data_IF_524493386726
#
_entry.id   IF_524493386726
#
_cell.length_a   1.000
_cell.length_b   1.000
_cell.length_c   1.000
_cell.angle_alpha   90.00
_cell.angle_beta   90.00
_cell.angle_gamma   90.00
#
_symmetry.space_group_name_H-M   'P 1'
#
loop_
_entity.id
_entity.type
_entity.pdbx_description
1 polymer ?
#
# COMPACT_ATOMS: atom_id res chain seq x y z
N UNK A 1 -4.46 2.55 13.38
CA UNK A 1 -3.67 3.88 12.80
C UNK A 1 -4.22 4.66 11.70
N UNK A 2 -3.67 4.14 10.84
CA UNK A 2 -4.39 4.59 9.49
C UNK A 2 -6.14 5.08 9.34
N UNK A 3 -7.10 3.74 10.12
CA UNK A 3 -8.11 3.93 10.50
C UNK A 3 -8.70 5.08 11.00
N UNK A 4 -7.72 5.61 12.15
CA UNK A 4 -8.21 7.11 12.79
C UNK A 4 -7.81 8.08 12.57
N UNK A 5 -6.55 8.35 11.67
CA UNK A 5 -6.40 9.80 11.15
C UNK A 5 -7.88 10.23 10.39
N UNK A 6 -8.55 9.77 9.71
CA UNK A 6 -9.88 10.56 9.61
C UNK A 6 -10.57 11.17 10.35
N UNK A 7 -10.49 10.84 12.04
CA UNK A 7 -10.87 11.20 13.08
C UNK A 7 -10.18 12.49 13.69
N UNK A 8 -8.60 12.22 13.86
CA UNK A 8 -8.04 13.19 13.81
C UNK A 8 -8.06 14.15 13.17
N UNK A 9 -8.40 13.63 11.73
CA UNK A 9 -8.55 14.92 10.95
C UNK A 9 -9.73 16.09 10.81
N UNK A 10 -10.53 15.23 11.38
CA UNK A 10 -11.74 16.53 11.60
C UNK A 10 -11.30 16.73 12.89
N UNK A 11 -10.98 16.35 13.92
CA UNK A 11 -10.65 17.34 15.18
C UNK A 11 -9.95 18.73 14.43
N UNK A 12 -8.91 18.28 13.89
CA UNK A 12 -7.79 19.19 13.80
C UNK A 12 -8.85 20.64 12.70
N UNK A 13 -9.50 20.44 12.21
CA UNK A 13 -10.39 21.39 11.47
C UNK A 13 -11.51 21.98 12.26
N UNK A 14 -12.01 20.90 12.82
CA UNK A 14 -12.84 22.05 13.92
C UNK A 14 -11.94 22.49 15.27
N UNK A 15 -11.10 22.19 15.25
CA UNK A 15 -10.34 23.32 16.28
C UNK A 15 -9.71 24.30 15.52
N UNK A 16 -9.74 24.52 14.20
CA UNK A 16 -9.36 25.82 13.26
C UNK A 16 -10.32 26.15 13.20
N UNK A 17 -11.75 25.92 12.89
CA UNK A 17 -12.87 26.55 13.00
C UNK A 17 -13.23 27.52 14.25
N UNK A 18 -12.63 26.96 15.35
CA UNK A 18 -12.92 27.70 16.29
C UNK A 18 -12.06 28.30 16.74
N UNK A 19 -10.80 28.28 15.79
CA UNK A 19 -9.69 28.91 16.05
C UNK A 19 -9.94 30.76 15.29
N UNK A 20 -10.89 30.83 14.96
CA UNK A 20 -11.41 31.96 14.15
C UNK A 20 -10.51 32.34 12.41
N UNK A 21 -10.09 31.04 12.12
CA UNK A 21 -9.14 31.13 10.97
C UNK A 21 -10.07 31.65 9.75
N UNK A 22 -8.99 32.80 8.60
CA UNK A 22 -9.61 33.01 7.32
C UNK A 22 -10.44 31.95 6.66
N UNK A 23 -11.62 32.22 5.92
CA UNK A 23 -12.26 31.02 4.83
C UNK A 23 -11.48 30.44 4.12
N UNK A 24 -10.58 30.93 3.55
CA UNK A 24 -9.64 30.32 2.50
C UNK A 24 -9.37 29.13 3.06
N UNK A 25 -8.50 29.52 4.01
CA UNK A 25 -8.07 28.39 4.87
C UNK A 25 -8.35 27.46 5.34
N UNK A 26 -9.40 27.55 6.19
CA UNK A 26 -10.81 26.42 6.46
C UNK A 26 -10.67 26.22 5.51
N UNK A 27 -10.85 26.53 3.87
CA UNK A 27 -11.48 25.47 2.83
C UNK A 27 -10.25 24.96 2.31
N UNK A 28 -9.13 25.42 2.31
CA UNK A 28 -8.46 24.46 1.71
C UNK A 28 -8.11 23.44 2.88
N UNK A 29 -8.11 23.29 4.33
CA UNK A 29 -7.73 22.21 5.44
C UNK A 29 -8.92 21.12 5.21
N UNK A 30 -10.34 21.67 5.19
CA UNK A 30 -11.57 20.84 4.43
C UNK A 30 -10.89 20.23 3.29
N UNK A 31 -10.16 20.97 2.11
CA UNK A 31 -9.84 20.22 0.93
C UNK A 31 -8.99 19.02 1.16
N UNK A 32 -7.95 18.52 2.06
CA UNK A 32 -6.79 18.09 2.48
C UNK A 32 -7.99 16.85 3.41
N UNK A 33 -9.05 17.27 4.00
CA UNK A 33 -9.57 16.20 4.24
C UNK A 33 -10.35 15.10 3.50
N UNK A 34 -11.19 16.19 2.78
CA UNK A 34 -11.78 15.36 1.56
C UNK A 34 -10.88 14.33 0.66
N UNK A 35 -9.82 15.15 0.24
CA UNK A 35 -8.90 14.24 -0.62
C UNK A 35 -8.41 13.10 0.37
N UNK A 36 -8.18 12.88 1.73
CA UNK A 36 -8.09 12.15 2.95
C UNK A 36 -9.05 10.99 2.90
N UNK A 37 -9.67 11.32 2.84
CA UNK A 37 -11.28 10.77 2.81
C UNK A 37 -11.88 10.12 1.83
N UNK A 38 -10.93 10.67 0.64
CA UNK A 38 -11.33 10.15 -0.62
C UNK A 38 -12.96 10.44 -1.19
N UNK A 39 -13.18 11.42 -0.46
CA UNK A 39 -14.52 12.29 -0.73
C UNK A 39 -14.43 13.90 -1.79
N UNK A 40 -13.52 13.36 -2.64
CA UNK A 40 -13.07 14.81 -3.80
C UNK A 40 -14.03 14.90 -4.47
N UNK A 41 -13.98 15.96 -5.60
CA UNK A 41 -14.96 16.71 -6.66
C UNK A 41 -14.74 15.62 -7.71
N UNK A 42 -15.67 15.25 -8.35
CA UNK A 42 -15.52 14.52 -9.65
C UNK A 42 -14.65 15.34 -10.56
N UNK A 43 -13.59 15.22 -11.39
CA UNK A 43 -13.35 15.59 -12.39
C UNK A 43 -14.04 15.76 -13.51
N UNK A 44 -13.90 17.52 -14.34
CA UNK A 44 -14.56 18.22 -15.08
C UNK A 44 -13.95 17.65 -16.49
N UNK A 45 -14.81 16.93 -17.47
CA UNK A 45 -14.32 16.54 -18.81
C UNK A 45 -14.97 17.71 -19.42
N UNK A 46 -14.00 18.59 -20.03
CA UNK A 46 -14.62 19.31 -20.84
C UNK A 46 -15.38 19.46 -22.01
N UNK A 47 -16.10 19.96 -22.49
CA UNK A 47 -17.10 19.74 -23.42
C UNK A 47 -16.16 19.70 -24.86
N UNK A 48 -16.22 18.38 -26.14
CA UNK A 48 -15.81 18.27 -27.36
C UNK A 48 -15.72 19.39 -28.07
N UNK A 49 -17.37 19.67 -28.18
CA UNK A 49 -17.65 20.99 -29.14
C UNK A 49 -18.69 21.81 -28.23
N UNK A 50 -18.87 23.21 -29.07
CA UNK A 50 -19.19 24.55 -28.57
C UNK A 50 -21.05 23.81 -28.50
N UNK A 51 -21.72 24.26 -27.67
CA UNK A 51 -22.71 24.10 -27.64
C UNK A 51 -22.98 22.39 -26.31
N UNK A 52 -21.85 21.52 -25.97
CA UNK A 52 -22.01 20.62 -25.30
C UNK A 52 -22.39 21.17 -23.62
N UNK A 53 -23.35 20.52 -23.21
CA UNK A 53 -22.61 20.41 -21.38
C UNK A 53 -21.62 19.61 -21.19
N UNK A 54 -20.43 20.42 -20.06
CA UNK A 54 -19.21 19.56 -19.61
C UNK A 54 -20.10 18.33 -19.10
N UNK A 55 -19.22 17.42 -18.82
CA UNK A 55 -19.54 16.14 -18.61
C UNK A 55 -18.35 15.40 -17.04
N UNK A 56 -19.12 15.01 -15.80
CA UNK A 56 -18.13 14.64 -15.27
C UNK A 56 -17.68 13.41 -15.38
N UNK A 57 -16.57 13.14 -15.46
CA UNK A 57 -15.26 12.11 -15.63
C UNK A 57 -15.29 11.21 -14.57
N UNK A 58 -14.40 9.78 -14.69
CA UNK A 58 -14.45 9.06 -13.86
C UNK A 58 -13.95 9.35 -12.54
N UNK A 59 -13.55 9.49 -11.15
CA UNK A 59 -13.08 9.57 -10.15
C UNK A 59 -11.93 8.64 -9.72
N UNK A 60 -10.55 8.84 -9.87
CA UNK A 60 -9.19 8.48 -9.54
C UNK A 60 -8.92 8.70 -7.56
N UNK A 61 -10.02 8.18 -7.04
CA UNK A 61 -9.55 8.49 -5.53
C UNK A 61 -8.32 7.87 -5.36
N UNK A 62 -7.82 8.91 -4.77
CA UNK A 62 -6.03 8.62 -4.30
C UNK A 62 -5.84 8.01 -2.81
N UNK A 63 -6.52 6.61 -2.99
CA UNK A 63 -6.77 6.24 -1.22
C UNK A 63 -5.57 5.34 -0.81
N UNK A 64 -4.33 5.35 -1.78
CA UNK A 64 -3.44 4.54 -1.24
C UNK A 64 -2.76 5.30 0.28
N UNK A 65 -2.32 4.16 1.17
CA UNK A 65 -1.59 5.01 2.14
C UNK A 65 -0.44 5.51 2.23
N UNK A 66 -0.02 6.03 1.23
CA UNK A 66 1.19 6.74 0.86
C UNK A 66 -0.04 8.25 0.47
N UNK A 67 -0.84 7.99 0.05
CA UNK A 67 -1.19 9.42 -1.02
C UNK A 67 -2.13 10.12 0.62
N UNK A 68 -2.51 9.43 1.74
CA UNK A 68 -3.25 9.59 2.97
C UNK A 68 -2.28 10.61 3.61
N UNK A 69 -1.46 9.75 3.51
CA UNK A 69 0.27 10.22 4.63
C UNK A 69 0.52 11.20 4.13
N UNK A 70 0.64 12.00 2.70
CA UNK A 70 0.52 13.30 2.05
C UNK A 70 -0.56 14.22 2.40
N UNK A 71 -1.50 13.68 2.40
CA UNK A 71 -2.39 14.04 2.56
C UNK A 71 -2.77 15.14 4.26
N UNK A 72 -2.77 14.30 5.01
CA UNK A 72 -2.53 14.16 6.45
C UNK A 72 -0.84 15.69 6.30
N UNK A 73 -0.05 15.23 5.47
CA UNK A 73 1.27 15.99 6.33
C UNK A 73 0.73 17.47 5.91
N UNK A 74 0.29 17.11 4.15
CA UNK A 74 -0.30 18.57 4.32
C UNK A 74 -1.74 19.48 4.96
N UNK A 75 -2.52 19.14 5.26
CA UNK A 75 -2.70 19.49 6.70
C UNK A 75 -2.37 20.17 7.83
N UNK A 76 -1.24 19.11 7.85
CA UNK A 76 -0.43 19.51 9.16
C UNK A 76 0.39 20.87 9.13
N UNK A 77 0.80 20.90 7.79
CA UNK A 77 1.70 21.89 7.12
C UNK A 77 0.84 23.11 7.18
N UNK A 78 -0.21 22.83 6.52
CA UNK A 78 -1.12 24.38 6.77
C UNK A 78 -1.33 24.85 8.10
N UNK A 79 -1.60 23.37 9.25
CA UNK A 79 -1.93 24.02 10.90
C UNK A 79 -0.59 24.72 11.17
N UNK A 80 0.84 24.16 10.85
CA UNK A 80 1.60 24.84 11.24
C UNK A 80 2.23 26.19 10.93
N UNK A 81 1.44 26.93 9.45
CA UNK A 81 1.88 28.13 9.40
C UNK A 81 0.84 29.20 10.13
N UNK A 82 -0.35 28.17 10.79
CA UNK A 82 -1.46 29.04 11.06
C UNK A 82 -1.34 29.85 12.42
N UNK A 83 -1.12 31.18 12.95
CA UNK A 83 -1.17 31.57 13.94
C UNK A 83 -1.81 31.35 15.25
N UNK A 84 -3.09 31.19 14.57
CA UNK A 84 -4.09 31.21 15.17
C UNK A 84 -4.39 29.82 15.89
N UNK A 85 -4.06 28.90 15.61
CA UNK A 85 -4.04 27.63 15.74
C UNK A 85 -3.33 26.96 16.84
N UNK A 86 -3.69 27.74 18.06
CA UNK A 86 -3.46 27.45 19.97
C UNK A 86 -4.52 26.09 20.18
N UNK A 87 -3.80 24.85 20.53
CA UNK A 87 -4.04 23.72 21.58
C UNK A 87 -3.33 23.01 22.09
N UNK A 88 -4.47 22.81 23.44
CA UNK A 88 -3.35 22.64 24.45
C UNK A 88 -3.61 20.81 24.85
N UNK A 89 -4.21 19.86 23.86
CA UNK A 89 -4.31 18.97 23.83
C UNK A 89 -2.94 18.31 23.05
N UNK A 90 -2.35 17.37 23.65
CA UNK A 90 -1.08 17.04 22.77
C UNK A 90 -0.98 16.16 21.46
N UNK A 91 -2.31 15.47 21.29
CA UNK A 91 -2.20 14.89 19.94
C UNK A 91 -2.67 16.39 19.29
N UNK A 92 -3.58 16.93 19.18
CA UNK A 92 -3.55 18.49 18.53
C UNK A 92 -2.95 19.19 18.21
N UNK A 93 -1.97 19.49 19.25
CA UNK A 93 -0.50 20.22 18.98
C UNK A 93 0.22 19.99 17.86
N UNK A 94 0.45 21.03 17.18
CA UNK A 94 1.56 20.86 15.94
C UNK A 94 2.68 20.17 16.17
N UNK A 95 3.38 19.83 16.98
CA UNK A 95 4.25 18.71 17.41
C UNK A 95 3.81 17.34 17.14
N UNK A 96 2.54 17.15 18.30
CA UNK A 96 1.57 15.62 18.05
C UNK A 96 1.11 15.44 16.62
N UNK A 97 1.08 16.16 15.99
CA UNK A 97 0.27 16.26 14.49
C UNK A 97 1.34 16.21 13.97
N UNK A 98 3.03 16.79 14.05
CA UNK A 98 4.04 16.55 13.25
C UNK A 98 4.54 14.43 13.14
N UNK A 99 4.65 14.24 14.66
CA UNK A 99 5.14 13.22 14.81
C UNK A 99 4.50 12.07 14.37
N UNK A 100 2.68 12.20 14.57
CA UNK A 100 1.86 11.36 13.71
C UNK A 100 2.15 11.45 12.16
N UNK A 101 2.15 12.27 11.55
CA UNK A 101 2.39 12.20 9.85
C UNK A 101 4.19 11.44 10.24
N UNK A 102 5.09 11.65 10.92
CA UNK A 102 6.07 11.09 11.03
C UNK A 102 5.91 9.31 10.93
N UNK A 103 5.18 8.97 11.80
CA UNK A 103 4.48 7.70 11.87
C UNK A 103 4.17 6.84 11.13
N UNK A 104 3.10 8.26 10.17
CA UNK A 104 2.73 7.73 9.05
C UNK A 104 3.85 6.91 7.87
N UNK A 105 4.32 8.07 7.62
CA UNK A 105 5.80 7.88 6.68
C UNK A 105 6.63 6.27 7.37
N UNK A 106 6.75 6.39 8.33
CA UNK A 106 7.33 5.10 9.02
C UNK A 106 6.58 3.86 8.91
N UNK A 107 5.69 3.70 8.85
CA UNK A 107 4.86 2.39 8.56
C UNK A 107 4.47 2.62 7.32
N UNK A 108 4.63 3.22 6.43
CA UNK A 108 4.28 2.99 5.05
C UNK A 108 5.48 2.62 4.52
N UNK A 109 6.90 3.50 4.82
CA UNK A 109 8.24 2.29 4.82
C UNK A 109 8.50 1.49 5.02
N UNK A 110 8.19 0.88 6.57
CA UNK A 110 8.01 -0.79 6.96
C UNK A 110 7.39 -1.64 6.17
N UNK A 111 6.09 -1.28 5.36
CA UNK A 111 5.74 -2.14 4.64
C UNK A 111 5.98 -2.38 3.19
N UNK A 112 6.56 -1.38 2.98
CA UNK A 112 7.57 -1.52 1.54
C UNK A 112 9.07 -2.12 2.01
N UNK A 113 9.50 -1.80 2.84
CA UNK A 113 11.09 -2.70 2.84
C UNK A 113 10.17 -4.51 3.18
N UNK A 114 9.18 -4.74 4.23
CA UNK A 114 8.67 -6.13 4.12
C UNK A 114 8.07 -6.88 3.04
N UNK A 115 7.44 -6.59 1.99
CA UNK A 115 7.16 -6.31 0.55
C UNK A 115 8.45 -6.99 -0.39
N UNK A 116 9.45 -6.44 -0.41
CA UNK A 116 11.09 -6.35 -0.89
C UNK A 116 11.30 -7.90 -0.28
N UNK A 117 11.61 -7.65 0.98
CA UNK A 117 11.74 -8.77 1.45
C UNK A 117 11.20 -10.24 1.35
N UNK A 118 9.91 -10.05 1.29
CA UNK A 118 9.16 -10.75 1.15
C UNK A 118 8.86 -11.59 -0.11
N UNK A 119 9.27 -10.35 -1.53
CA UNK A 119 9.27 -10.76 -3.11
C UNK A 119 10.82 -11.46 -3.29
N UNK A 120 12.01 -11.45 -2.75
CA UNK A 120 13.08 -11.58 -2.75
C UNK A 120 13.27 -13.64 -2.45
N UNK A 121 12.35 -13.24 -0.71
CA UNK A 121 12.49 -14.49 -0.28
C UNK A 121 11.80 -15.42 -1.01
N UNK A 122 10.39 -15.23 -2.20
CA UNK A 122 10.02 -16.03 -2.96
C UNK A 122 10.66 -16.40 -3.89
N UNK A 123 11.77 -15.46 -4.31
CA UNK A 123 12.02 -15.51 -5.93
C UNK A 123 13.21 -16.59 -5.11
N UNK A 124 13.94 -16.57 -4.40
CA UNK A 124 14.77 -17.89 -3.41
C UNK A 124 14.29 -18.82 -3.42
N UNK A 125 13.24 -19.23 -2.94
CA UNK A 125 12.35 -20.01 -2.87
C UNK A 125 11.94 -20.91 -4.20
N UNK A 126 11.56 -20.02 -5.42
CA UNK A 126 11.20 -20.28 -6.24
C UNK A 126 12.66 -20.48 -7.23
N UNK A 127 13.61 -20.68 -7.15
CA UNK A 127 15.38 -20.36 -7.99
C UNK A 127 15.52 -22.27 -7.00
N UNK A 128 15.69 -21.82 -6.14
CA UNK A 128 16.12 -23.66 -5.75
C UNK A 128 14.71 -24.34 -5.45
N UNK A 129 13.62 -24.68 -5.67
CA UNK A 129 12.75 -25.23 -5.80
C UNK A 129 12.12 -25.88 -7.33
N UNK A 130 12.47 -24.53 -8.03
CA UNK A 130 11.61 -25.38 -9.25
C UNK A 130 12.50 -24.69 -10.18
N UNK A 131 12.96 -23.23 -10.66
CA UNK A 131 13.78 -22.58 -11.53
C UNK A 131 15.29 -23.40 -12.09
N UNK A 132 15.93 -23.56 -11.45
CA UNK A 132 17.65 -23.33 -11.22
C UNK A 132 18.04 -24.90 -11.71
N UNK A 133 18.83 -25.33 -12.53
CA UNK A 133 19.10 -26.34 -13.34
C UNK A 133 19.21 -27.68 -11.70
N UNK A 134 19.75 -27.39 -10.89
CA UNK A 134 19.87 -28.12 -9.68
C UNK A 134 19.07 -27.97 -8.78
N UNK A 135 17.64 -27.35 -9.47
CA UNK A 135 16.38 -27.05 -8.41
C UNK A 135 16.04 -28.58 -8.41
N UNK A 136 15.38 -28.75 -6.81
CA UNK A 136 14.52 -30.38 -6.29
C UNK A 136 13.81 -30.92 -7.15
N UNK A 137 13.16 -29.71 -8.04
CA UNK A 137 11.90 -30.54 -8.87
C UNK A 137 12.83 -31.54 -10.13
N UNK A 138 13.95 -29.96 -10.78
CA UNK A 138 14.88 -31.13 -11.79
C UNK A 138 15.40 -32.27 -11.18
N UNK A 139 16.43 -31.93 -10.17
CA UNK A 139 17.20 -33.04 -9.49
C UNK A 139 16.60 -34.29 -9.26
N UNK A 140 15.43 -34.41 -8.60
CA UNK A 140 14.69 -35.03 -8.08
C UNK A 140 13.97 -36.02 -9.09
N UNK A 141 13.93 -35.34 -10.20
CA UNK A 141 12.99 -36.00 -11.59
C UNK A 141 14.46 -37.02 -12.21
N UNK A 142 15.38 -36.14 -12.25
CA UNK A 142 16.09 -36.85 -13.06
C UNK A 142 16.78 -37.94 -12.68
N UNK A 143 17.04 -37.89 -11.34
CA UNK A 143 17.31 -39.45 -10.03
C UNK A 143 16.08 -40.09 -9.82
N UNK A 144 14.85 -39.81 -10.14
CA UNK A 144 13.60 -40.49 -10.28
C UNK A 144 14.05 -41.60 -11.58
N UNK A 145 13.83 -40.65 -12.15
CA UNK A 145 14.44 -41.49 -14.23
C UNK A 145 15.53 -42.21 -14.11
N UNK A 146 16.83 -42.04 -13.62
CA UNK A 146 17.71 -42.47 -13.40
C UNK A 146 17.87 -43.84 -12.81
N UNK A 147 16.66 -44.11 -11.43
CA UNK A 147 16.96 -45.30 -10.85
C UNK A 147 15.68 -46.50 -11.56
N UNK A 148 14.74 -45.69 -12.39
CA UNK A 148 13.84 -46.20 -13.17
C UNK A 148 14.76 -47.13 -14.10
N UNK A 149 15.62 -46.39 -14.79
CA UNK A 149 16.37 -47.16 -16.21
C UNK A 149 17.14 -47.53 -15.39
N UNK A 150 18.07 -47.91 -14.52
CA UNK A 150 18.71 -48.82 -14.18
C UNK A 150 18.21 -49.92 -13.42
N UNK A 151 17.18 -50.04 -12.63
CA UNK A 151 16.48 -51.38 -11.90
C UNK A 151 15.13 -51.26 -12.79
N UNK A 152 14.41 -51.15 -13.68
CA UNK A 152 13.45 -51.10 -14.66
C UNK A 152 12.15 -50.57 -13.64
N UNK A 153 11.14 -50.20 -14.46
CA UNK A 153 9.64 -49.58 -14.39
C UNK A 153 9.03 -50.85 -13.00
N UNK A 154 9.11 -51.81 -12.53
CA UNK A 154 8.09 -52.83 -12.17
C UNK A 154 9.18 -53.18 -10.56
N UNK A 155 10.37 -52.33 -10.50
CA UNK A 155 11.53 -53.17 -9.55
C UNK A 155 11.14 -52.48 -8.01
N UNK A 156 11.49 -52.90 -7.25
CA UNK A 156 11.49 -52.79 -5.42
C UNK A 156 11.98 -51.58 -5.26
N UNK A 157 13.12 -51.07 -6.23
CA UNK A 157 14.02 -49.98 -5.67
C UNK A 157 13.36 -48.38 -6.18
N UNK A 158 12.81 -49.22 -7.42
CA UNK A 158 12.04 -48.03 -8.05
C UNK A 158 10.59 -47.46 -7.68
N UNK A 159 9.79 -48.60 -7.00
CA UNK A 159 8.78 -48.29 -6.28
C UNK A 159 8.80 -47.42 -5.10
N UNK A 160 10.14 -47.42 -4.35
CA UNK A 160 10.46 -46.87 -3.08
C UNK A 160 11.05 -45.28 -3.88
N UNK A 161 11.24 -45.46 -4.51
CA UNK A 161 11.70 -43.63 -4.93
C UNK A 161 10.45 -43.00 -6.18
N UNK A 162 9.36 -43.84 -6.39
CA UNK A 162 8.10 -43.69 -7.56
C UNK A 162 7.42 -42.74 -6.64
N UNK A 163 7.18 -42.99 -5.34
CA UNK A 163 5.99 -42.01 -4.75
C UNK A 163 6.23 -40.84 -4.46
N UNK A 164 7.92 -40.35 -4.60
CA UNK A 164 7.99 -39.13 -4.36
C UNK A 164 7.55 -38.41 -5.95
N UNK A 165 6.69 -37.66 -5.66
CA UNK A 165 6.38 -36.46 -6.98
C UNK A 165 6.63 -35.65 -6.55
N UNK A 166 7.20 -34.94 -7.42
CA UNK A 166 8.12 -33.33 -8.10
C UNK A 166 7.28 -32.37 -9.11
N UNK A 167 6.28 -31.40 -8.38
CA UNK A 167 5.78 -30.90 -9.30
C UNK A 167 5.63 -29.25 -9.31
N UNK A 168 5.67 -28.89 -10.41
CA UNK A 168 5.62 -26.89 -9.76
C UNK A 168 4.36 -26.52 -9.79
N UNK A 169 4.11 -25.22 -8.86
CA UNK A 169 2.77 -24.97 -8.53
C UNK A 169 2.26 -24.33 -9.38
N UNK A 170 2.53 -24.36 -10.89
CA UNK A 170 2.27 -23.64 -11.55
C UNK A 170 2.34 -24.68 -13.54
N UNK A 171 1.76 -25.95 -13.06
CA UNK A 171 2.13 -26.93 -13.98
C UNK A 171 0.37 -27.64 -14.30
#
# INVERSE_FOLDING_TARGET
FFRDIPKLAASVILTLDASGVKAETLHDARRFFKLLKGSGRKSIIEAAAEGEAPTKGPRVAQLSYESRADHFARLVQLVASESLYMTNEPELSVPGLKATSKKLYSLNSAVVKAKVAWSNARITRNETLYSAEEAIYVVGRAARKYVRAIFGPNSEEFNQVKRYVFKKPYD
#
